data_IF_466032545473
#
_entry.id   IF_466032545473
#
_cell.length_a   1.000
_cell.length_b   1.000
_cell.length_c   1.000
_cell.angle_alpha   90.00
_cell.angle_beta   90.00
_cell.angle_gamma   90.00
#
_symmetry.space_group_name_H-M   'P 1'
#
loop_
_entity.id
_entity.type
_entity.pdbx_description
1 polymer ?
#
# COMPACT_ATOMS: atom_id res chain seq x y z
N UNK A 1 -27.09 40.92 40.32
CA UNK A 1 -27.54 39.43 40.44
C UNK A 1 -26.55 38.91 38.78
N UNK A 2 -24.92 38.53 39.08
CA UNK A 2 -24.67 38.03 38.20
C UNK A 2 -25.01 36.40 37.58
N UNK A 3 -25.54 35.91 36.27
CA UNK A 3 -25.88 34.91 35.22
C UNK A 3 -24.20 34.24 35.33
N UNK A 4 -23.78 33.16 35.81
CA UNK A 4 -22.85 32.50 36.07
C UNK A 4 -22.88 31.91 34.20
N UNK A 5 -22.00 32.65 33.21
CA UNK A 5 -22.05 31.83 32.44
C UNK A 5 -20.22 30.52 32.35
N UNK A 6 -20.55 29.69 32.99
CA UNK A 6 -19.31 28.20 32.16
C UNK A 6 -18.82 28.48 30.91
N UNK A 7 -17.47 28.66 30.87
CA UNK A 7 -16.85 28.68 29.97
C UNK A 7 -16.91 27.36 29.26
N UNK A 8 -17.10 27.50 27.51
CA UNK A 8 -16.94 26.36 26.97
C UNK A 8 -15.80 25.28 27.60
N UNK A 9 -16.28 24.01 27.92
CA UNK A 9 -15.00 22.76 27.87
C UNK A 9 -14.59 22.27 26.99
N UNK A 10 -13.41 22.66 26.78
CA UNK A 10 -12.25 22.07 25.43
C UNK A 10 -12.51 20.67 25.71
N UNK A 11 -13.86 20.25 24.89
CA UNK A 11 -13.35 18.83 24.59
C UNK A 11 -12.33 18.09 23.51
N UNK A 12 -11.13 17.53 24.28
CA UNK A 12 -9.81 17.27 23.37
C UNK A 12 -10.44 16.11 22.22
N UNK A 13 -11.39 15.69 22.26
CA UNK A 13 -12.02 14.92 21.39
C UNK A 13 -12.12 15.05 19.78
N UNK A 14 -12.15 16.52 20.05
CA UNK A 14 -12.07 17.38 18.69
C UNK A 14 -10.21 17.45 18.05
N UNK A 15 -9.74 16.23 17.66
CA UNK A 15 -8.73 16.34 16.94
C UNK A 15 -8.94 16.19 15.93
N UNK A 16 -9.37 16.91 14.84
CA UNK A 16 -9.77 17.17 13.78
C UNK A 16 -8.46 16.74 13.32
N UNK A 17 -8.87 15.35 12.52
CA UNK A 17 -7.56 15.09 11.29
C UNK A 17 -7.14 16.14 10.46
N UNK A 18 -6.32 16.85 10.14
CA UNK A 18 -5.96 17.84 9.24
C UNK A 18 -6.21 17.17 7.80
N UNK A 19 -6.88 17.56 7.30
CA UNK A 19 -6.77 17.15 5.82
C UNK A 19 -6.13 17.86 5.00
N UNK A 20 -4.75 17.82 4.85
CA UNK A 20 -3.22 17.95 3.62
C UNK A 20 -2.54 17.21 4.49
N UNK A 21 -1.41 16.38 3.13
CA UNK A 21 -0.25 15.84 3.85
C UNK A 21 0.46 14.97 4.70
N UNK A 22 -0.93 14.09 4.92
CA UNK A 22 -0.53 13.22 6.15
C UNK A 22 0.68 12.17 6.13
N UNK A 23 1.45 12.74 6.80
CA UNK A 23 3.28 11.81 6.62
C UNK A 23 2.32 9.78 7.01
N UNK A 24 2.72 8.72 6.19
CA UNK A 24 2.35 7.69 6.52
C UNK A 24 2.63 7.77 7.73
N UNK A 25 1.84 6.80 8.30
CA UNK A 25 1.90 5.92 9.46
C UNK A 25 2.79 4.93 9.76
N UNK A 26 3.74 4.64 11.09
CA UNK A 26 5.02 4.13 11.06
C UNK A 26 4.59 2.43 11.04
N UNK A 27 3.09 2.10 11.13
CA UNK A 27 2.97 0.99 10.32
C UNK A 27 2.82 1.08 9.45
N UNK A 28 2.33 1.58 8.20
CA UNK A 28 2.28 2.06 6.68
C UNK A 28 3.83 2.33 6.22
N UNK A 29 4.69 2.64 6.62
CA UNK A 29 6.32 2.23 6.55
C UNK A 29 6.64 1.08 6.58
N UNK A 30 6.62 0.15 7.63
CA UNK A 30 6.93 -0.93 8.15
C UNK A 30 6.22 -2.03 6.86
N UNK A 31 5.06 -1.93 6.19
CA UNK A 31 4.20 -2.18 5.51
C UNK A 31 4.45 -2.22 3.94
N UNK A 32 5.18 -0.55 4.00
CA UNK A 32 6.23 -0.93 2.49
C UNK A 32 7.53 -1.54 2.53
N UNK A 33 7.96 -1.77 3.54
CA UNK A 33 9.37 -2.06 3.81
C UNK A 33 9.28 -3.52 3.66
N UNK A 34 8.05 -4.18 4.16
CA UNK A 34 7.88 -5.71 3.83
C UNK A 34 7.29 -5.65 2.60
N UNK A 35 6.75 -5.10 1.91
CA UNK A 35 6.61 -4.88 0.75
C UNK A 35 7.46 -5.44 -0.29
N UNK A 36 8.50 -4.22 0.04
CA UNK A 36 9.90 -4.01 -0.94
C UNK A 36 10.67 -5.27 -0.64
N UNK A 37 10.74 -5.64 0.56
CA UNK A 37 11.17 -7.13 0.66
C UNK A 37 10.64 -8.11 -0.49
N UNK A 38 9.37 -8.47 -0.61
CA UNK A 38 8.28 -9.49 -1.39
C UNK A 38 8.92 -9.19 -2.91
N UNK A 39 8.66 -8.01 -2.97
CA UNK A 39 8.70 -7.51 -4.39
C UNK A 39 10.73 -8.09 -4.99
N UNK A 40 11.18 -7.69 -4.06
CA UNK A 40 12.71 -8.03 -4.45
C UNK A 40 13.22 -9.64 -4.60
N UNK A 41 12.00 -10.47 -3.37
CA UNK A 41 12.04 -11.89 -3.68
C UNK A 41 11.74 -12.23 -5.07
N UNK A 42 10.50 -11.83 -5.43
CA UNK A 42 9.78 -11.80 -6.83
C UNK A 42 10.42 -11.69 -8.09
N UNK A 43 10.78 -10.01 -7.87
CA UNK A 43 12.02 -9.87 -9.45
C UNK A 43 13.14 -9.19 -8.72
N UNK A 44 14.07 -9.91 -8.13
CA UNK A 44 15.43 -9.88 -7.79
C UNK A 44 16.15 -8.75 -8.32
N UNK A 45 17.25 -9.31 -9.34
CA UNK A 45 18.23 -7.69 -9.47
C UNK A 45 17.07 -6.82 -10.50
N UNK A 46 15.83 -7.01 -10.84
CA UNK A 46 15.28 -6.24 -12.00
C UNK A 46 14.39 -4.89 -10.62
N UNK A 47 14.30 -5.38 -9.64
CA UNK A 47 13.69 -4.71 -8.25
C UNK A 47 14.50 -3.73 -7.83
N UNK A 48 16.27 -4.73 -7.25
CA UNK A 48 17.27 -3.59 -6.75
C UNK A 48 17.70 -2.72 -7.29
N UNK A 49 17.64 -2.80 -8.97
CA UNK A 49 18.44 -2.38 -9.59
C UNK A 49 17.93 -1.21 -10.10
N UNK A 50 16.60 -1.03 -9.58
CA UNK A 50 15.56 0.66 -10.46
C UNK A 50 15.93 1.72 -9.28
N UNK A 51 16.99 1.32 -8.00
CA UNK A 51 17.38 2.24 -7.53
C UNK A 51 18.63 2.85 -7.03
N UNK A 52 18.76 3.90 -7.35
CA UNK A 52 20.06 4.57 -7.57
C UNK A 52 21.20 4.98 -6.15
N UNK A 53 19.93 4.70 -4.98
CA UNK A 53 20.65 4.93 -4.10
C UNK A 53 19.80 4.89 -2.91
N UNK A 54 20.30 4.41 -1.34
CA UNK A 54 18.99 4.22 -0.31
C UNK A 54 18.32 5.60 0.07
N UNK A 55 18.62 6.58 -0.39
CA UNK A 55 17.61 7.80 -0.51
C UNK A 55 17.14 7.81 -1.11
N UNK A 56 16.95 8.30 -1.90
CA UNK A 56 16.14 7.16 -3.41
C UNK A 56 14.98 5.99 -3.33
N UNK A 57 15.83 5.13 -2.42
CA UNK A 57 14.20 3.78 -2.10
C UNK A 57 14.24 4.37 -0.80
N UNK A 58 14.52 5.21 0.31
CA UNK A 58 13.35 5.56 1.28
C UNK A 58 12.22 6.51 1.10
N UNK A 59 12.51 7.72 -0.06
CA UNK A 59 11.89 8.35 -1.03
C UNK A 59 10.82 7.99 -1.40
N UNK A 60 11.02 6.58 -2.26
CA UNK A 60 10.39 5.80 -2.89
C UNK A 60 9.25 4.85 -1.64
N UNK A 61 9.87 4.27 -0.66
CA UNK A 61 9.07 3.60 0.49
C UNK A 61 8.26 4.33 1.18
N UNK A 62 8.35 5.56 1.17
CA UNK A 62 7.56 6.68 2.00
C UNK A 62 5.87 6.94 1.04
N UNK A 63 6.48 7.17 -0.87
CA UNK A 63 5.66 7.70 -1.24
C UNK A 63 4.38 6.49 -1.39
N UNK A 64 4.79 4.77 -1.25
CA UNK A 64 4.11 3.83 -1.27
C UNK A 64 3.69 3.92 0.51
N UNK A 65 4.00 3.94 1.41
CA UNK A 65 3.86 4.05 2.39
C UNK A 65 2.33 4.76 2.68
N UNK A 66 2.47 5.80 2.02
CA UNK A 66 0.99 6.93 1.71
C UNK A 66 -0.10 6.47 1.16
N UNK A 67 0.19 5.48 0.38
CA UNK A 67 -0.87 5.05 -0.19
C UNK A 67 -1.14 3.37 0.35
N UNK A 68 -0.31 2.89 0.61
CA UNK A 68 -0.62 1.73 1.81
C UNK A 68 -1.42 1.67 2.59
N UNK A 69 -1.33 2.89 3.44
CA UNK A 69 -2.12 3.28 4.60
C UNK A 69 -3.68 3.35 4.36
N UNK A 70 -3.84 3.23 3.14
CA UNK A 70 -5.40 3.63 2.71
C UNK A 70 -5.98 2.00 2.29
N UNK A 71 -4.87 0.81 2.11
CA UNK A 71 -5.70 -0.13 1.73
C UNK A 71 -5.36 -1.64 2.64
N UNK A 72 -6.73 -2.32 2.73
CA UNK A 72 -6.57 -3.38 3.69
C UNK A 72 -5.58 -4.21 3.84
N UNK A 73 -4.69 -5.28 4.25
CA UNK A 73 -4.04 -6.32 4.24
C UNK A 73 -4.48 -7.23 3.37
N UNK A 74 -5.43 -7.42 3.26
CA UNK A 74 -6.12 -8.33 1.88
C UNK A 74 -5.98 -8.15 0.76
N UNK A 75 -5.85 -6.80 0.54
CA UNK A 75 -6.06 -5.89 -1.00
C UNK A 75 -4.29 -6.14 -1.34
N UNK A 76 -3.58 -5.57 -0.25
CA UNK A 76 -1.82 -5.70 -0.34
C UNK A 76 -1.61 -6.99 -0.85
N UNK A 77 -2.39 -7.89 0.01
CA UNK A 77 -2.15 -9.59 -0.55
C UNK A 77 -2.45 -9.78 -1.95
N UNK A 78 -3.74 -10.04 -2.54
CA UNK A 78 -4.10 -9.51 -3.49
C UNK A 78 -3.69 -9.00 -4.69
N UNK A 79 -2.77 -8.07 -4.53
CA UNK A 79 -1.90 -7.28 -5.33
C UNK A 79 -0.58 -8.09 -5.39
N UNK A 80 -0.05 -8.66 -4.77
CA UNK A 80 1.01 -9.52 -4.88
C UNK A 80 0.89 -10.31 -5.71
N UNK A 81 -0.22 -10.70 -5.12
CA UNK A 81 -0.85 -12.69 -5.69
C UNK A 81 -1.02 -11.61 -7.82
N UNK A 82 -1.68 -10.83 -7.99
CA UNK A 82 -1.91 -10.63 -9.00
C UNK A 82 -0.63 -10.40 -10.05
N UNK A 83 -0.08 -9.91 -8.90
CA UNK A 83 1.64 -9.04 -9.80
C UNK A 83 2.68 -11.16 -9.93
N UNK A 84 2.20 -12.40 -9.06
CA UNK A 84 2.83 -12.85 -9.51
C UNK A 84 2.08 -14.08 -10.77
N UNK A 85 0.69 -14.03 -10.82
CA UNK A 85 0.15 -14.40 -11.99
C UNK A 85 0.00 -13.68 -12.91
N UNK A 86 0.28 -12.31 -13.32
CA UNK A 86 0.35 -11.52 -14.33
C UNK A 86 1.50 -12.10 -15.31
N UNK A 87 2.67 -13.36 -14.63
CA UNK A 87 3.35 -13.38 -15.57
C UNK A 87 4.26 -12.32 -16.30
N UNK A 88 4.21 -11.19 -15.48
CA UNK A 88 5.13 -9.95 -16.00
C UNK A 88 6.48 -10.04 -15.53
N UNK A 89 7.37 -9.78 -16.48
CA UNK A 89 9.39 -9.94 -15.94
C UNK A 89 9.11 -8.39 -15.54
N UNK A 90 8.58 -7.76 -15.53
CA UNK A 90 8.84 -6.30 -14.92
C UNK A 90 8.05 -6.04 -13.37
N UNK A 91 9.33 -4.88 -12.55
CA UNK A 91 8.04 -5.22 -11.27
C UNK A 91 7.22 -3.52 -11.37
N UNK A 92 6.20 -4.11 -10.82
CA UNK A 92 5.01 -2.96 -10.80
C UNK A 92 5.92 -1.86 -10.86
N UNK A 93 4.91 -0.53 -10.92
CA UNK A 93 4.86 0.68 -10.25
C UNK A 93 3.81 0.90 -9.15
N UNK A 94 4.11 1.96 -8.48
CA UNK A 94 3.24 2.24 -7.62
C UNK A 94 1.86 2.63 -7.78
N UNK A 95 1.42 3.20 -9.21
CA UNK A 95 0.00 2.83 -9.57
C UNK A 95 -0.49 1.51 -10.25
N UNK A 96 0.31 1.16 -10.75
CA UNK A 96 0.32 -0.41 -11.34
C UNK A 96 -0.27 -1.20 -9.58
N UNK A 97 0.55 -0.98 -9.17
CA UNK A 97 0.45 -2.15 -7.81
C UNK A 97 -0.94 -1.79 -6.79
N UNK A 98 -1.27 -0.53 -7.09
CA UNK A 98 -2.83 0.14 -6.58
C UNK A 98 -3.66 -0.42 -7.23
N UNK A 99 -3.82 -0.39 -8.62
CA UNK A 99 -4.54 -1.09 -9.23
C UNK A 99 -4.93 -2.34 -9.50
N UNK A 100 -4.02 -3.35 -9.14
CA UNK A 100 -4.24 -4.40 -8.69
C UNK A 100 -4.46 -4.61 -6.76
N UNK A 101 -4.43 -3.81 -6.11
CA UNK A 101 -4.90 -3.83 -5.23
C UNK A 101 -6.56 -3.65 -5.28
N UNK A 102 -7.05 -2.66 -5.56
CA UNK A 102 -8.25 -2.00 -5.85
C UNK A 102 -9.48 -3.17 -6.66
N UNK A 103 -9.02 -3.76 -7.58
CA UNK A 103 -9.39 -4.10 -8.62
C UNK A 103 -9.63 -5.76 -7.47
N UNK A 104 -11.07 -5.53 -8.17
CA UNK A 104 -12.00 -7.09 -7.21
C UNK A 104 -10.96 -8.29 -8.01
N UNK A 105 -10.50 -9.13 -7.00
CA UNK A 105 -9.69 -10.49 -7.73
C UNK A 105 -10.58 -11.38 -8.86
N UNK A 106 -10.07 -11.42 -9.99
CA UNK A 106 -10.73 -11.88 -11.55
C UNK A 106 -10.84 -13.32 -10.64
N UNK A 107 -12.33 -14.11 -10.96
CA UNK A 107 -12.18 -15.37 -10.16
C UNK A 107 -11.28 -16.25 -11.62
N UNK A 108 -10.49 -16.41 -10.80
CA UNK A 108 -9.50 -17.42 -11.83
C UNK A 108 -10.23 -18.56 -12.84
N UNK A 109 -9.56 -18.21 -14.64
CA UNK A 109 -10.63 -19.70 -15.06
C UNK A 109 -10.00 -20.76 -14.38
N UNK A 110 -11.03 -21.79 -13.71
CA UNK A 110 -10.94 -22.65 -13.58
C UNK A 110 -10.30 -23.45 -14.54
N UNK A 111 -9.11 -24.00 -13.82
CA UNK A 111 -7.96 -24.53 -15.01
C UNK A 111 -8.81 -25.42 -16.12
N UNK A 112 -8.17 -25.27 -17.16
CA UNK A 112 -8.48 -25.69 -18.35
C UNK A 112 -7.42 -26.98 -18.51
N UNK A 113 -8.13 -27.87 -17.68
CA UNK A 113 -8.16 -29.42 -17.85
C UNK A 113 -7.73 -29.70 -19.13
N UNK A 114 -6.89 -29.81 -19.52
CA UNK A 114 -6.73 -30.67 -20.97
C UNK A 114 -6.39 -31.78 -20.78
N UNK A 115 -8.10 -32.38 -21.02
CA UNK A 115 -8.25 -33.86 -21.32
C UNK A 115 -7.91 -33.80 -22.79
N UNK A 116 -6.86 -34.60 -22.55
CA UNK A 116 -6.27 -34.93 -23.88
C UNK A 116 -7.23 -36.39 -23.89
N UNK A 117 -8.43 -36.05 -25.11
CA UNK A 117 -9.06 -37.47 -25.94
C UNK A 117 -7.72 -37.87 -26.82
#
# INVERSE_FOLDING_TARGET
MPKNQNPPTFDPSYSQHPLSAIAPTTQALEQATILFSRLGAIYRNLWIDGFQSVEELNAVKIEWAKQLDRLSPIQIEAAIQACIDSGNKFPPNLPEFVRHATTAPEPLPKSRRKIYQ
#
